data_IF_756779134026
#
_entry.id   IF_756779134026
#
_cell.length_a   1.000
_cell.length_b   1.000
_cell.length_c   1.000
_cell.angle_alpha   90.00
_cell.angle_beta   90.00
_cell.angle_gamma   90.00
#
_symmetry.space_group_name_H-M   'P 1'
#
loop_
_entity.id
_entity.type
_entity.pdbx_description
1 polymer ?
#
# COMPACT_ATOMS: atom_id res chain seq x y z
N UNK A 1 -6.65 23.43 4.99
CA UNK A 1 -5.73 22.75 5.19
C UNK A 1 -5.23 21.77 5.95
N UNK A 2 -5.35 20.71 5.30
CA UNK A 2 -4.53 19.71 6.17
C UNK A 2 -3.04 19.65 6.70
N UNK A 3 -2.80 19.90 8.00
CA UNK A 3 -1.34 19.31 8.25
C UNK A 3 -0.68 17.91 8.38
N UNK A 4 0.52 18.70 7.25
CA UNK A 4 1.42 17.05 6.71
C UNK A 4 2.40 16.92 8.08
N UNK A 5 1.92 15.21 8.10
CA UNK A 5 2.43 14.30 9.08
C UNK A 5 3.96 14.00 8.87
N UNK A 6 4.44 14.21 9.95
CA UNK A 6 6.21 13.03 10.08
C UNK A 6 6.00 11.90 10.93
N UNK A 7 6.93 11.30 10.26
CA UNK A 7 7.79 9.97 10.43
C UNK A 7 7.27 9.22 12.37
N UNK A 8 7.38 9.95 13.03
CA UNK A 8 7.58 9.73 14.42
C UNK A 8 5.99 9.60 14.57
N UNK A 9 5.32 10.29 14.16
CA UNK A 9 3.90 10.50 14.37
C UNK A 9 3.09 9.33 13.54
N UNK A 10 3.42 9.19 12.86
CA UNK A 10 3.32 7.60 12.42
C UNK A 10 3.33 6.19 12.69
N UNK A 11 5.04 6.34 13.20
CA UNK A 11 5.49 4.86 13.90
C UNK A 11 5.05 4.81 15.34
N UNK A 12 4.97 5.74 15.98
CA UNK A 12 4.56 5.94 17.06
C UNK A 12 3.34 4.70 18.00
N UNK A 13 2.48 4.49 17.25
CA UNK A 13 1.56 4.02 16.93
C UNK A 13 1.52 2.57 16.50
N UNK A 14 2.81 1.99 16.83
CA UNK A 14 3.44 0.61 15.95
C UNK A 14 3.97 -0.15 17.75
N UNK A 15 4.40 0.73 18.94
CA UNK A 15 4.42 0.93 20.33
C UNK A 15 5.02 1.28 21.24
N UNK A 16 4.39 1.66 21.67
CA UNK A 16 4.56 1.77 23.49
C UNK A 16 3.56 2.13 24.51
N UNK A 17 2.80 1.33 25.35
CA UNK A 17 2.33 2.06 26.57
C UNK A 17 3.23 1.90 27.29
N UNK A 18 4.71 2.80 27.64
CA UNK A 18 5.65 3.04 28.65
C UNK A 18 4.89 3.93 29.30
N UNK A 19 4.17 3.28 30.70
CA UNK A 19 4.06 4.82 31.69
C UNK A 19 5.04 4.89 32.37
N UNK A 20 5.49 6.12 32.47
CA UNK A 20 6.92 6.61 33.25
C UNK A 20 6.45 6.51 34.77
N UNK A 21 6.54 5.66 35.25
CA UNK A 21 6.82 5.61 36.92
C UNK A 21 8.26 5.87 37.57
N UNK A 22 8.56 7.17 38.03
CA UNK A 22 9.87 7.06 38.24
C UNK A 22 9.95 6.31 39.95
N UNK A 23 11.32 5.60 39.37
CA UNK A 23 12.66 5.76 40.62
C UNK A 23 13.56 4.87 40.36
N UNK A 24 14.98 5.35 40.33
CA UNK A 24 16.36 5.15 40.80
C UNK A 24 16.66 3.37 40.35
N UNK A 25 18.38 3.79 39.94
CA UNK A 25 19.03 2.65 40.24
C UNK A 25 19.71 2.18 39.20
N UNK A 26 21.21 2.77 38.83
CA UNK A 26 22.46 2.44 38.49
C UNK A 26 22.72 0.96 37.80
N UNK A 27 23.23 0.93 36.43
CA UNK A 27 24.52 0.25 36.06
C UNK A 27 24.60 -0.86 35.65
N UNK A 28 24.49 -1.66 34.72
CA UNK A 28 25.06 -2.59 33.81
C UNK A 28 24.86 -3.13 32.02
N UNK A 29 25.76 -2.59 31.78
CA UNK A 29 25.75 -3.85 30.38
C UNK A 29 25.15 -2.46 29.01
N UNK A 30 26.05 -2.06 28.14
CA UNK A 30 25.98 -1.86 26.71
C UNK A 30 25.94 -3.56 26.14
N UNK A 31 24.53 -3.29 25.78
CA UNK A 31 24.60 -4.00 24.04
C UNK A 31 23.52 -4.08 23.39
N UNK A 32 24.25 -3.29 22.44
CA UNK A 32 23.65 -2.81 20.61
C UNK A 32 24.80 -4.30 19.72
N UNK A 33 23.92 -4.80 19.03
CA UNK A 33 22.90 -4.59 18.43
C UNK A 33 22.62 -6.57 17.84
N UNK A 34 21.18 -6.92 17.41
CA UNK A 34 21.11 -7.87 16.04
C UNK A 34 19.62 -6.88 15.45
N UNK A 35 20.83 -6.02 14.83
CA UNK A 35 20.35 -6.26 13.09
C UNK A 35 20.52 -7.51 12.45
N UNK A 36 19.47 -8.27 12.71
CA UNK A 36 19.32 -9.32 11.05
C UNK A 36 17.99 -9.14 10.79
N UNK A 37 17.63 -8.46 9.98
CA UNK A 37 17.64 -8.17 8.94
C UNK A 37 17.82 -8.95 7.78
N UNK A 38 18.00 -9.85 7.59
CA UNK A 38 18.49 -10.63 6.29
C UNK A 38 18.42 -10.04 5.01
N UNK A 39 19.07 -9.12 4.60
CA UNK A 39 19.46 -9.22 3.04
C UNK A 39 19.27 -10.13 1.84
N UNK A 40 17.86 -10.15 1.48
CA UNK A 40 17.67 -10.43 0.11
C UNK A 40 17.06 -9.38 -0.27
N UNK A 41 17.49 -8.19 -1.65
CA UNK A 41 16.71 -7.51 -2.58
C UNK A 41 16.42 -6.21 -2.11
N UNK A 42 16.17 -5.60 -0.69
CA UNK A 42 15.64 -4.21 -1.24
C UNK A 42 16.50 -3.14 -1.50
N UNK A 43 16.43 -3.29 -2.97
CA UNK A 43 16.34 -1.80 -3.85
C UNK A 43 15.43 -1.02 -3.01
N UNK A 44 15.31 -0.53 -2.38
CA UNK A 44 14.19 -0.25 -0.80
C UNK A 44 13.50 1.48 -1.24
N UNK A 45 11.99 1.37 -1.22
CA UNK A 45 11.66 0.88 -0.46
C UNK A 45 10.02 0.87 -0.79
N UNK A 46 9.43 0.27 -1.59
CA UNK A 46 7.72 0.79 -2.10
C UNK A 46 7.04 0.76 -0.68
N UNK A 47 6.14 1.67 -0.67
CA UNK A 47 5.39 1.96 0.32
C UNK A 47 4.44 0.80 0.58
N UNK A 48 4.28 0.38 1.59
CA UNK A 48 3.66 -0.99 2.20
C UNK A 48 2.39 -1.49 2.60
N UNK A 49 1.90 0.12 3.04
CA UNK A 49 0.74 0.01 3.76
C UNK A 49 -0.05 1.55 3.13
N UNK A 50 -1.52 1.31 3.62
CA UNK A 50 -2.20 2.42 3.44
C UNK A 50 -2.78 2.59 4.55
N UNK A 51 -2.70 4.11 4.99
CA UNK A 51 -2.61 4.31 6.47
C UNK A 51 -4.08 5.41 6.80
N UNK A 52 -4.63 5.44 7.60
CA UNK A 52 -6.00 6.21 8.18
C UNK A 52 -6.42 6.60 9.41
N UNK A 53 -6.14 7.91 9.71
CA UNK A 53 -6.37 8.50 11.25
C UNK A 53 -7.71 7.66 12.03
N UNK A 54 -7.73 7.26 13.23
CA UNK A 54 -8.70 6.28 13.80
C UNK A 54 -9.36 7.79 14.42
N UNK A 55 -10.11 7.06 15.34
CA UNK A 55 -10.63 8.05 16.41
C UNK A 55 -10.55 9.38 17.04
N UNK A 56 -9.18 8.84 17.39
CA UNK A 56 -7.92 9.81 18.45
C UNK A 56 -6.94 10.29 17.48
N UNK A 57 -7.31 10.70 16.10
CA UNK A 57 -6.34 11.29 14.87
C UNK A 57 -5.30 10.15 14.91
N UNK A 58 -5.02 9.30 15.72
CA UNK A 58 -3.86 8.27 15.28
C UNK A 58 -3.87 7.48 13.85
N UNK A 59 -2.21 7.52 12.91
CA UNK A 59 -2.01 7.03 11.68
C UNK A 59 -1.77 5.79 11.59
N UNK A 60 -3.13 4.83 11.61
CA UNK A 60 -2.97 2.96 11.58
C UNK A 60 -2.64 2.83 10.26
N UNK A 61 -2.07 1.85 10.40
CA UNK A 61 -1.73 0.95 8.95
C UNK A 61 -3.42 -0.01 8.92
N UNK A 62 -4.17 0.08 7.73
CA UNK A 62 -5.35 -0.12 7.69
C UNK A 62 -5.35 -1.31 6.39
N UNK A 63 -4.70 -1.12 5.36
CA UNK A 63 -4.70 -1.64 4.13
C UNK A 63 -3.56 -2.16 3.49
N UNK A 64 -2.69 -3.43 3.15
CA UNK A 64 -1.82 -3.42 2.50
C UNK A 64 -1.84 -2.91 1.24
N UNK A 65 -0.64 -2.42 0.81
CA UNK A 65 -0.19 -1.96 -0.72
C UNK A 65 0.76 -3.26 -1.26
N UNK A 66 0.19 -4.24 -1.59
CA UNK A 66 -0.07 -5.52 -2.42
C UNK A 66 0.58 -6.05 -3.98
N UNK A 67 0.97 -4.91 -4.86
CA UNK A 67 1.62 -4.86 -5.78
C UNK A 67 2.70 -4.08 -6.06
N UNK A 68 3.99 -4.52 -6.17
CA UNK A 68 5.24 -3.33 -6.58
C UNK A 68 5.48 -3.75 -7.98
N UNK A 69 5.47 -2.43 -8.86
CA UNK A 69 5.96 -2.71 -10.36
C UNK A 69 6.68 -2.07 -10.54
N UNK A 70 8.11 -2.27 -11.34
CA UNK A 70 8.99 -1.65 -12.09
C UNK A 70 8.79 -1.48 -13.83
N UNK A 71 9.04 -0.38 -14.24
CA UNK A 71 9.41 -0.31 -15.43
C UNK A 71 10.95 -0.49 -15.63
N UNK A 72 11.58 -1.08 -16.51
CA UNK A 72 13.10 -0.98 -17.12
C UNK A 72 13.40 -0.43 -18.31
N UNK A 73 12.09 -0.26 -18.87
CA UNK A 73 12.40 1.04 -20.10
C UNK A 73 12.71 2.38 -20.10
N UNK A 74 13.46 2.79 -20.66
CA UNK A 74 13.57 4.01 -20.73
C UNK A 74 12.55 5.11 -20.30
N UNK A 75 11.73 4.73 -20.21
CA UNK A 75 9.81 5.62 -19.81
C UNK A 75 9.75 5.74 -18.44
N UNK A 76 9.02 5.99 -17.77
CA UNK A 76 8.99 6.66 -16.39
C UNK A 76 7.55 5.63 -16.19
N UNK A 77 7.97 4.94 -15.12
CA UNK A 77 6.80 3.51 -14.29
C UNK A 77 5.26 3.87 -14.53
N UNK A 78 5.30 5.40 -13.78
CA UNK A 78 3.82 5.57 -13.67
C UNK A 78 2.79 5.99 -14.75
N UNK A 79 3.72 6.39 -15.88
CA UNK A 79 3.54 6.85 -16.92
C UNK A 79 2.72 5.44 -17.69
N UNK A 80 3.74 4.34 -17.73
CA UNK A 80 3.53 3.06 -18.35
C UNK A 80 2.14 2.37 -17.82
N UNK A 81 1.82 2.41 -16.61
CA UNK A 81 1.00 1.98 -15.85
C UNK A 81 -0.63 2.62 -15.84
N UNK A 82 -0.13 4.28 -15.87
CA UNK A 82 -1.30 5.25 -16.16
C UNK A 82 -1.97 4.55 -17.85
N UNK A 83 -0.90 4.52 -18.97
CA UNK A 83 -1.53 3.87 -19.94
C UNK A 83 -2.05 2.59 -20.08
N UNK A 84 -1.79 2.00 -19.49
CA UNK A 84 -1.96 0.67 -19.11
C UNK A 84 -3.78 0.58 -18.45
N UNK A 85 -3.97 1.18 -18.17
CA UNK A 85 -5.41 1.61 -17.39
C UNK A 85 -6.41 2.27 -17.99
N UNK A 86 -5.29 3.35 -18.73
CA UNK A 86 -6.14 4.68 -19.15
C UNK A 86 -6.48 4.72 -20.45
N UNK A 87 -5.83 4.03 -21.16
CA UNK A 87 -5.59 3.44 -22.71
C UNK A 87 -7.05 3.39 -23.74
N UNK A 88 -7.43 3.75 -24.74
CA UNK A 88 -8.38 3.43 -25.99
C UNK A 88 -8.85 1.91 -26.12
N UNK A 89 -8.12 1.16 -25.83
CA UNK A 89 -8.49 -0.08 -25.39
C UNK A 89 -9.03 -0.56 -24.46
N UNK A 90 -9.07 0.38 -22.88
CA UNK A 90 -9.27 -0.30 -21.40
C UNK A 90 -10.63 0.65 -20.97
N UNK A 91 -11.71 0.90 -21.22
CA UNK A 91 -12.76 1.67 -21.32
C UNK A 91 -13.42 1.27 -20.12
N UNK A 92 -13.30 0.02 -20.04
CA UNK A 92 -13.51 -0.42 -18.41
C UNK A 92 -12.85 -0.05 -17.27
N UNK A 93 -11.98 0.54 -17.00
CA UNK A 93 -11.73 1.50 -15.52
C UNK A 93 -11.74 2.95 -15.96
N UNK A 94 -12.07 3.38 -14.45
CA UNK A 94 -12.83 4.73 -14.67
C UNK A 94 -12.03 5.36 -13.27
N UNK A 95 -12.21 6.96 -13.61
CA UNK A 95 -11.54 7.63 -11.71
C UNK A 95 -13.19 8.27 -11.86
N UNK A 96 -14.14 7.57 -11.60
CA UNK A 96 -15.40 9.00 -11.89
C UNK A 96 -15.79 8.99 -10.69
N UNK A 97 -15.54 7.95 -9.22
CA UNK A 97 -15.70 8.09 -8.36
C UNK A 97 -14.89 8.37 -7.06
N UNK A 98 -15.03 9.09 -6.32
CA UNK A 98 -14.44 9.94 -4.83
C UNK A 98 -13.52 9.04 -4.07
N UNK A 99 -12.18 9.06 -4.08
CA UNK A 99 -11.35 8.27 -3.26
C UNK A 99 -11.83 8.13 -1.91
N UNK A 100 -11.24 7.32 -1.29
CA UNK A 100 -11.07 6.92 0.29
C UNK A 100 -10.21 8.05 0.99
N UNK A 101 -10.29 8.61 1.89
CA UNK A 101 -9.27 9.37 2.13
C UNK A 101 -7.18 8.66 2.75
N UNK A 102 -7.23 7.39 2.19
CA UNK A 102 -5.80 6.38 2.71
C UNK A 102 -5.14 7.34 1.50
N UNK A 103 -3.62 7.25 2.45
CA UNK A 103 -2.45 7.46 2.43
C UNK A 103 -1.60 6.79 2.41
N UNK A 104 -0.63 6.50 1.68
CA UNK A 104 1.08 5.60 1.71
C UNK A 104 1.67 7.05 2.28
N UNK A 105 2.61 6.01 2.94
CA UNK A 105 4.09 6.48 3.61
C UNK A 105 5.06 6.98 2.45
N UNK A 106 5.39 7.95 2.09
CA UNK A 106 6.34 9.16 1.25
C UNK A 106 7.67 8.83 1.84
N UNK A 107 8.61 8.25 1.52
CA UNK A 107 9.99 8.26 2.65
C UNK A 107 11.00 9.05 2.42
N UNK A 108 10.59 9.98 1.13
CA UNK A 108 11.25 11.23 0.65
C UNK A 108 11.04 12.51 1.08
N UNK A 109 9.76 12.37 1.12
CA UNK A 109 9.28 13.68 1.30
C UNK A 109 8.81 13.73 2.75
N UNK A 110 8.85 12.65 3.85
CA UNK A 110 8.90 12.10 4.90
C UNK A 110 7.58 12.57 5.64
N UNK A 111 6.34 12.04 4.24
CA UNK A 111 4.65 12.50 4.93
C UNK A 111 3.77 11.39 4.41
N UNK A 112 2.62 11.22 4.62
CA UNK A 112 1.73 10.41 4.01
C UNK A 112 1.03 11.64 2.78
N UNK A 113 0.74 10.68 1.86
CA UNK A 113 0.82 11.30 0.25
C UNK A 113 -0.45 10.72 0.18
N UNK A 114 -1.62 11.31 -1.00
CA UNK A 114 -2.56 10.59 -1.13
C UNK A 114 -2.10 9.97 -2.53
N UNK A 115 -2.79 8.52 -3.06
CA UNK A 115 -2.47 8.08 -4.43
C UNK A 115 -2.15 8.92 -5.64
N UNK A 116 -1.64 8.83 -6.78
CA UNK A 116 -1.31 9.70 -7.99
C UNK A 116 -1.92 9.33 -8.84
N UNK A 117 -2.61 8.23 -8.40
CA UNK A 117 -3.75 7.77 -9.81
C UNK A 117 -4.70 6.95 -9.15
N UNK A 118 -6.07 6.64 -9.04
CA UNK A 118 -6.75 5.77 -8.89
C UNK A 118 -8.01 5.36 -9.77
N UNK A 119 -8.34 4.01 -10.25
CA UNK A 119 -9.18 3.63 -11.09
C UNK A 119 -9.63 1.94 -10.94
N UNK A 120 -11.20 2.63 -11.17
CA UNK A 120 -12.31 1.18 -10.69
C UNK A 120 -12.45 0.47 -11.88
N UNK A 121 -12.71 -0.55 -12.29
CA UNK A 121 -13.48 -1.52 -13.10
C UNK A 121 -14.88 -1.80 -12.51
N UNK A 122 -15.87 -0.91 -12.49
CA UNK A 122 -17.32 -1.00 -12.34
C UNK A 122 -17.60 -2.57 -13.14
N UNK A 123 -18.55 -3.33 -11.99
CA UNK A 123 -18.94 -4.47 -12.71
C UNK A 123 -20.49 -4.72 -11.82
N UNK A 124 -21.08 -5.48 -13.08
CA UNK A 124 -22.72 -5.11 -12.24
C UNK A 124 -22.29 -6.53 -11.00
N UNK A 125 -22.69 -5.83 -10.05
CA UNK A 125 -22.43 -6.72 -8.67
C UNK A 125 -21.53 -6.08 -7.79
N UNK A 126 -21.66 -6.70 -6.37
CA UNK A 126 -21.16 -6.12 -5.26
C UNK A 126 -19.50 -6.11 -6.03
N UNK A 127 -18.39 -5.86 -5.43
CA UNK A 127 -16.82 -6.27 -5.66
C UNK A 127 -16.30 -5.68 -6.86
N UNK A 128 -16.09 -4.36 -6.74
CA UNK A 128 -15.55 -4.27 -7.66
C UNK A 128 -13.70 -3.93 -7.81
N UNK A 129 -13.07 -4.13 -9.43
CA UNK A 129 -11.76 -4.02 -8.75
C UNK A 129 -11.37 -2.46 -8.87
N UNK A 130 -10.77 -2.41 -7.59
CA UNK A 130 -10.18 -0.61 -6.88
C UNK A 130 -8.58 -0.76 -7.62
N UNK A 131 -8.18 0.07 -8.11
CA UNK A 131 -6.28 0.26 -7.97
C UNK A 131 -6.46 1.70 -7.12
N UNK A 132 -5.32 1.72 -6.25
CA UNK A 132 -4.64 3.05 -6.22
C UNK A 132 -3.11 2.79 -6.40
N UNK A 133 -2.51 3.37 -6.92
CA UNK A 133 -0.79 3.49 -7.26
C UNK A 133 -0.30 4.77 -7.32
N UNK A 134 0.98 4.50 -6.39
CA UNK A 134 1.61 5.80 -5.90
C UNK A 134 3.26 6.01 -6.68
N UNK A 135 3.41 6.68 -7.22
CA UNK A 135 4.83 6.99 -7.67
C UNK A 135 5.89 6.80 -6.54
N UNK A 136 6.28 5.70 -7.08
CA UNK A 136 7.53 5.62 -5.81
C UNK A 136 9.05 6.43 -6.75
N UNK A 137 9.81 5.89 -7.71
CA UNK A 137 10.78 7.12 -8.27
C UNK A 137 10.48 6.78 -10.22
N UNK A 138 11.75 7.31 -10.69
CA UNK A 138 11.22 7.31 -11.96
C UNK A 138 11.02 5.95 -12.85
N UNK A 139 11.89 4.53 -11.89
CA UNK A 139 11.28 2.92 -12.78
C UNK A 139 10.39 2.80 -11.53
N UNK A 140 9.89 2.82 -10.68
CA UNK A 140 9.13 1.85 -9.64
C UNK A 140 7.41 2.92 -9.24
N UNK A 141 6.88 2.01 -9.07
CA UNK A 141 5.26 2.17 -8.97
C UNK A 141 4.56 1.22 -7.68
N UNK A 142 3.80 1.90 -6.91
CA UNK A 142 3.52 1.10 -5.88
C UNK A 142 1.87 0.59 -5.54
N UNK A 143 1.12 -0.49 -6.00
CA UNK A 143 0.17 -0.32 -6.46
C UNK A 143 -0.85 -0.94 -5.29
N UNK A 144 -1.80 -0.67 -4.84
CA UNK A 144 -2.75 -1.66 -3.94
C UNK A 144 -4.35 -1.72 -4.78
N UNK A 145 -4.53 -2.99 -4.40
CA UNK A 145 -5.20 -3.55 -5.35
C UNK A 145 -6.12 -4.33 -4.17
N UNK A 146 -7.94 -4.02 -4.56
CA UNK A 146 -8.25 -4.20 -3.47
C UNK A 146 -10.22 -4.30 -4.21
N UNK A 147 -11.04 -5.12 -4.00
CA UNK A 147 -12.58 -5.13 -4.24
C UNK A 147 -13.17 -4.60 -3.38
N UNK A 148 -13.72 -3.43 -3.97
CA UNK A 148 -14.40 -2.40 -3.96
C UNK A 148 -16.08 -3.24 -3.03
N UNK A 149 -16.51 -3.61 -2.11
CA UNK A 149 -17.62 -4.18 -1.43
C UNK A 149 -18.27 -3.29 -1.21
N UNK A 150 -19.53 -3.26 -1.29
CA UNK A 150 -20.73 -2.68 -0.69
C UNK A 150 -21.13 -2.45 0.98
N UNK A 151 -21.09 -1.06 1.59
CA UNK A 151 -21.07 -1.36 3.01
C UNK A 151 -21.66 -0.02 3.16
N UNK A 152 -22.73 -0.46 3.93
CA UNK A 152 -23.69 0.86 3.64
C UNK A 152 -23.19 1.49 5.38
N UNK A 153 -22.52 0.39 6.19
CA UNK A 153 -22.29 1.13 7.47
C UNK A 153 -20.51 1.68 7.47
N UNK A 154 -19.86 1.89 6.01
CA UNK A 154 -18.62 2.40 5.81
C UNK A 154 -18.88 4.17 5.51
N UNK A 155 -18.30 4.91 5.70
CA UNK A 155 -18.42 6.72 5.20
C UNK A 155 -17.96 6.91 3.80
N UNK A 156 -17.81 5.53 3.18
CA UNK A 156 -17.56 5.75 1.66
C UNK A 156 -18.29 4.70 0.74
N UNK A 157 -19.69 4.09 1.51
CA UNK A 157 -20.70 3.02 0.94
C UNK A 157 -19.33 1.82 0.50
N UNK A 158 -18.95 1.71 1.25
CA UNK A 158 -17.75 0.66 0.02
C UNK A 158 -16.57 0.54 1.19
N UNK A 159 -16.42 -0.84 1.15
CA UNK A 159 -14.95 -1.50 2.25
C UNK A 159 -13.77 -1.85 1.23
N UNK A 160 -12.87 -1.58 1.38
CA UNK A 160 -11.45 -2.73 0.80
C UNK A 160 -11.96 -4.16 1.48
N UNK A 161 -11.86 -5.12 0.42
CA UNK A 161 -11.50 -6.68 0.42
C UNK A 161 -10.96 -7.53 -0.56
N UNK A 162 -10.89 -8.89 -0.64
CA UNK A 162 -10.35 -9.32 -1.37
C UNK A 162 -9.54 -9.02 -1.98
N UNK A 163 -7.55 -8.55 -0.98
CA UNK A 163 -6.81 -7.94 -2.00
C UNK A 163 -6.52 -9.17 -2.63
N UNK A 164 -6.40 -10.34 -2.59
CA UNK A 164 -5.41 -11.80 -3.50
C UNK A 164 -5.91 -11.88 -4.85
N UNK A 165 -7.40 -11.62 -4.40
CA UNK A 165 -8.19 -12.00 -5.71
C UNK A 165 -7.92 -10.03 -6.76
N UNK A 166 -8.24 -9.14 -6.06
CA UNK A 166 -7.81 -8.13 -6.55
C UNK A 166 -6.30 -7.84 -7.54
N UNK A 167 -5.06 -8.42 -6.51
CA UNK A 167 -4.10 -8.42 -7.59
C UNK A 167 -3.75 -9.53 -8.48
N UNK A 168 -4.23 -10.31 -8.51
CA UNK A 168 -4.26 -11.32 -9.73
C UNK A 168 -5.00 -10.90 -10.62
N UNK A 169 -6.54 -10.25 -10.91
CA UNK A 169 -7.27 -9.62 -11.76
C UNK A 169 -6.18 -8.03 -11.80
N UNK A 170 -5.35 -7.47 -11.41
CA UNK A 170 -4.20 -6.44 -12.03
C UNK A 170 -3.75 -7.28 -12.58
N UNK A 171 -2.65 -8.44 -12.39
CA UNK A 171 -1.67 -8.33 -13.07
C UNK A 171 -2.28 -9.48 -13.97
N UNK A 172 -3.00 -9.84 -14.46
CA UNK A 172 -3.81 -10.89 -15.54
C UNK A 172 -4.16 -9.27 -16.82
N UNK A 173 -4.32 -8.24 -16.02
CA UNK A 173 -4.45 -7.31 -16.53
C UNK A 173 -3.21 -6.52 -17.15
N UNK A 174 -2.43 -6.13 -16.40
CA UNK A 174 -0.94 -6.05 -16.85
C UNK A 174 -0.54 -6.55 -17.86
N UNK A 175 -0.72 -8.21 -17.59
CA UNK A 175 0.16 -8.95 -18.24
C UNK A 175 0.18 -8.90 -19.34
N UNK A 176 -1.46 -8.64 -20.08
CA UNK A 176 -1.70 -8.42 -21.34
C UNK A 176 -1.24 -7.20 -22.03
N UNK A 177 -1.24 -6.09 -21.04
CA UNK A 177 0.20 -4.89 -21.57
C UNK A 177 1.22 -5.35 -22.06
N UNK A 178 1.69 -6.43 -21.39
CA UNK A 178 3.63 -6.62 -21.42
C UNK A 178 4.18 -6.83 -19.78
N UNK A 179 3.65 -6.75 -18.98
CA UNK A 179 4.31 -6.47 -17.56
C UNK A 179 4.35 -8.32 -17.62
N UNK A 180 5.12 -8.25 -16.86
CA UNK A 180 5.84 -10.17 -16.34
C UNK A 180 5.52 -9.95 -14.43
N UNK A 181 4.90 -11.04 -14.37
CA UNK A 181 4.89 -11.10 -13.28
C UNK A 181 6.12 -12.13 -12.54
N UNK A 182 6.71 -11.75 -11.64
CA UNK A 182 7.82 -12.21 -10.61
C UNK A 182 7.00 -13.49 -9.77
N UNK A 183 7.62 -14.34 -9.86
CA UNK A 183 7.16 -15.24 -9.03
C UNK A 183 7.69 -15.76 -7.92
N UNK A 184 6.99 -15.68 -6.78
CA UNK A 184 7.45 -16.22 -5.30
C UNK A 184 7.75 -14.83 -4.74
N UNK A 185 7.03 -14.23 -4.42
CA UNK A 185 6.62 -12.70 -3.83
C UNK A 185 6.24 -12.48 -2.79
N UNK A 186 6.68 -11.92 -1.39
CA UNK A 186 6.41 -11.88 -0.20
C UNK A 186 6.57 -10.14 0.05
N UNK A 187 5.67 -9.80 0.71
CA UNK A 187 6.29 -8.51 1.03
C UNK A 187 5.98 -8.08 2.67
N UNK A 188 6.95 -7.88 3.62
CA UNK A 188 7.15 -7.70 4.87
C UNK A 188 5.62 -6.41 5.30
N UNK A 189 4.20 -6.26 5.74
CA UNK A 189 3.94 -5.35 5.96
C UNK A 189 4.51 -4.47 6.79
N UNK A 190 4.90 -5.44 8.20
CA UNK A 190 5.25 -4.84 9.46
C UNK A 190 4.62 -4.36 10.50
N UNK A 191 3.38 -5.27 10.24
CA UNK A 191 2.50 -5.12 11.05
C UNK A 191 2.07 -6.55 11.72
N UNK A 192 1.05 -6.67 12.85
CA UNK A 192 1.26 -7.58 14.40
C UNK A 192 0.37 -8.80 13.32
N UNK A 193 0.57 -9.90 13.35
CA UNK A 193 -0.16 -11.30 12.88
C UNK A 193 -1.66 -10.86 13.15
N UNK A 194 -2.42 -10.02 14.29
CA UNK A 194 -3.74 -9.93 13.54
C UNK A 194 -4.13 -9.23 12.54
N UNK A 195 -3.16 -8.30 12.70
CA UNK A 195 -3.55 -7.37 10.96
C UNK A 195 -3.64 -7.77 9.89
N UNK A 196 -2.73 -8.81 9.69
CA UNK A 196 -2.24 -10.13 8.41
C UNK A 196 -3.26 -10.91 8.51
N UNK A 197 -4.35 -11.65 9.36
CA UNK A 197 -5.39 -12.20 9.35
C UNK A 197 -6.66 -11.54 9.46
N UNK A 198 -6.32 -10.26 9.92
CA UNK A 198 -7.77 -9.51 9.30
C UNK A 198 -7.75 -9.14 8.02
N UNK A 199 -6.92 -9.16 6.59
CA UNK A 199 -6.47 -8.70 5.97
C UNK A 199 -6.87 -9.84 4.95
N UNK A 200 -6.35 -10.88 5.15
CA UNK A 200 -6.66 -11.92 4.44
C UNK A 200 -5.38 -12.80 3.64
N UNK A 201 -5.62 -13.06 2.15
CA UNK A 201 -4.73 -13.04 1.24
C UNK A 201 -4.84 -11.83 0.71
N UNK A 202 -3.57 -11.62 1.28
CA UNK A 202 -3.60 -10.34 0.35
C UNK A 202 -2.79 -10.30 -1.21
N UNK A 203 -2.36 -10.97 -1.66
CA UNK A 203 -2.01 -11.25 -2.82
C UNK A 203 -0.87 -10.89 -3.31
N UNK A 204 0.40 -10.98 -2.48
CA UNK A 204 1.53 -10.08 -3.22
C UNK A 204 2.26 -10.25 -4.27
N UNK A 205 2.79 -9.21 -5.29
CA UNK A 205 2.93 -9.62 -6.42
C UNK A 205 3.90 -8.42 -6.58
N UNK A 206 5.25 -8.86 -7.78
CA UNK A 206 5.69 -7.93 -7.84
C UNK A 206 6.23 -8.35 -9.52
N UNK A 207 5.91 -7.13 -10.41
CA UNK A 207 5.75 -6.47 -11.86
C UNK A 207 7.06 -6.08 -12.20
N UNK A 208 7.46 -6.43 -13.60
CA UNK A 208 8.37 -6.27 -14.33
C UNK A 208 8.01 -5.73 -16.00
N UNK A 209 7.98 -4.39 -16.25
CA UNK A 209 7.94 -3.98 -17.39
C UNK A 209 9.03 -4.30 -18.89
#
# INVERSE_FOLDING_TARGET
MTPDLTRREAMAGIGSAVAVGASAGLAGAQESPAEAVVDADREGDYPRCLYKPDGDGEWNPVLPINVHARDSSDGAALATVEDAFAGFSNLEWTRVFPDATARAWDRERERLVPPDYSVRRPRLGDEWTHVHVWDVDDDRVAIHAHLDVFDPSSSHFHRGDHYGDAARAVADHLGDEGWTVERDYSIEYGVGEDRLERWGDTGDLKLTY
#
